data_IF_476269761574
#
_entry.id   IF_476269761574
#
_cell.length_a   1.000
_cell.length_b   1.000
_cell.length_c   1.000
_cell.angle_alpha   90.00
_cell.angle_beta   90.00
_cell.angle_gamma   90.00
#
_symmetry.space_group_name_H-M   'P 1'
#
loop_
_entity.id
_entity.type
_entity.pdbx_description
1 polymer ?
#
# COMPACT_ATOMS: atom_id res chain seq x y z
N UNK A 1 -11.37 -6.02 15.56
CA UNK A 1 -10.70 -4.84 14.06
C UNK A 1 -10.50 -3.64 14.36
N UNK A 2 -9.02 -2.86 13.93
CA UNK A 2 -8.10 -2.10 14.99
C UNK A 2 -8.32 -1.33 13.13
N UNK A 3 -8.45 0.08 13.15
CA UNK A 3 -8.63 1.05 11.72
C UNK A 3 -7.23 1.50 11.81
N UNK A 4 -7.12 2.05 11.55
CA UNK A 4 -5.77 2.38 10.41
C UNK A 4 -5.49 3.14 11.69
N UNK A 5 -5.92 4.55 12.41
CA UNK A 5 -5.59 4.94 13.81
C UNK A 5 -5.10 4.19 14.60
N UNK A 6 -5.44 2.92 14.90
CA UNK A 6 -4.95 2.11 16.15
C UNK A 6 -4.26 1.44 15.53
N UNK A 7 -3.42 0.86 14.54
CA UNK A 7 -2.24 -0.02 14.16
C UNK A 7 -1.10 1.82 14.79
N UNK A 8 -1.44 2.67 14.23
CA UNK A 8 -0.57 3.83 14.63
C UNK A 8 -0.47 3.86 16.05
N UNK A 9 -1.62 4.06 16.79
CA UNK A 9 -1.83 4.05 18.68
C UNK A 9 -0.87 3.32 19.27
N UNK A 10 -0.73 2.50 18.71
CA UNK A 10 -0.19 1.11 19.44
C UNK A 10 1.44 1.23 19.26
N UNK A 11 2.15 2.45 18.49
CA UNK A 11 3.44 2.36 17.91
C UNK A 11 4.13 3.95 18.60
N UNK A 12 3.79 4.61 19.43
CA UNK A 12 4.61 5.71 20.45
C UNK A 12 4.41 7.17 19.46
N UNK A 13 3.59 7.47 19.91
CA UNK A 13 3.45 9.31 19.62
C UNK A 13 3.97 10.47 19.24
N UNK A 14 4.93 10.07 17.62
CA UNK A 14 5.34 10.86 16.72
C UNK A 14 5.44 10.39 15.62
N UNK A 15 4.58 10.03 14.82
CA UNK A 15 4.31 9.63 13.30
C UNK A 15 4.22 10.69 12.71
N UNK A 16 5.00 11.53 12.06
CA UNK A 16 5.03 12.34 11.15
C UNK A 16 4.68 11.62 9.40
N UNK A 17 3.53 12.05 9.01
CA UNK A 17 3.52 11.37 7.57
C UNK A 17 3.69 12.58 6.82
N UNK A 18 4.91 12.33 5.66
CA UNK A 18 5.52 13.20 4.25
C UNK A 18 5.58 12.50 3.06
N UNK A 19 4.62 12.68 2.26
CA UNK A 19 4.47 13.11 0.77
C UNK A 19 5.50 11.83 0.05
N UNK A 20 5.00 11.05 -0.67
CA UNK A 20 5.06 10.87 -2.46
C UNK A 20 6.53 10.88 -2.77
N UNK A 21 7.49 9.41 -2.53
CA UNK A 21 8.51 9.83 -3.17
C UNK A 21 8.43 9.35 -4.91
N UNK A 22 8.64 10.15 -5.94
CA UNK A 22 8.40 9.63 -7.27
C UNK A 22 9.97 9.39 -7.46
N UNK A 23 10.47 8.05 -7.64
CA UNK A 23 11.74 7.45 -7.45
C UNK A 23 12.62 8.08 -8.86
N UNK A 24 12.00 9.13 -9.17
CA UNK A 24 13.15 9.54 -10.61
C UNK A 24 14.58 10.24 -10.06
N UNK A 25 14.48 10.65 -9.10
CA UNK A 25 15.62 11.57 -8.19
C UNK A 25 16.72 10.58 -7.74
N UNK A 26 17.51 9.65 -7.94
CA UNK A 26 18.02 8.55 -7.34
C UNK A 26 19.15 9.08 -6.06
N UNK A 27 19.73 9.86 -6.86
CA UNK A 27 20.77 11.08 -5.95
C UNK A 27 20.33 12.14 -4.62
N UNK A 28 19.58 12.11 -4.66
CA UNK A 28 18.56 13.29 -3.79
C UNK A 28 17.63 12.31 -2.83
N UNK A 29 17.44 11.04 -3.02
CA UNK A 29 16.51 10.17 -2.33
C UNK A 29 17.42 9.26 -1.29
N UNK A 30 18.51 9.04 -1.27
CA UNK A 30 20.01 8.37 -0.15
C UNK A 30 20.03 9.36 1.10
N UNK A 31 20.19 10.61 0.52
CA UNK A 31 20.83 11.64 1.18
C UNK A 31 19.43 11.74 2.00
N UNK A 32 18.00 12.02 1.62
CA UNK A 32 16.67 12.28 2.53
C UNK A 32 16.35 10.79 3.29
N UNK A 33 16.37 9.90 2.99
CA UNK A 33 16.51 8.67 3.59
C UNK A 33 17.41 8.58 4.82
N UNK A 34 18.39 8.82 4.52
CA UNK A 34 19.49 8.51 5.52
C UNK A 34 18.96 9.38 6.25
N UNK A 35 18.57 11.31 6.56
CA UNK A 35 18.70 11.65 7.53
C UNK A 35 17.29 11.44 8.07
N UNK A 36 16.13 10.95 7.34
CA UNK A 36 15.00 10.45 8.14
C UNK A 36 15.18 9.00 9.23
N UNK A 37 16.41 8.51 9.06
CA UNK A 37 16.94 7.58 10.11
C UNK A 37 16.87 8.32 11.43
N UNK A 38 17.86 9.62 11.35
CA UNK A 38 17.61 10.37 13.23
C UNK A 38 16.05 10.35 13.12
N UNK A 39 15.07 9.94 12.87
CA UNK A 39 13.83 10.02 13.26
C UNK A 39 12.93 8.75 13.57
N UNK A 40 13.26 7.96 14.63
CA UNK A 40 12.90 6.67 14.48
C UNK A 40 10.83 6.47 14.83
N UNK A 41 10.73 6.23 14.21
CA UNK A 41 9.02 5.73 13.75
C UNK A 41 8.76 6.56 12.48
N UNK A 42 9.68 7.30 11.73
CA UNK A 42 8.91 7.54 10.63
C UNK A 42 8.52 6.35 9.43
N UNK A 43 7.82 7.06 8.61
CA UNK A 43 7.09 5.57 7.73
C UNK A 43 7.17 6.87 6.30
N UNK A 44 8.03 5.77 5.13
CA UNK A 44 8.25 6.39 3.99
C UNK A 44 6.89 5.70 2.98
N UNK A 45 6.02 6.34 2.82
CA UNK A 45 4.99 6.06 1.72
C UNK A 45 5.51 6.52 0.25
N UNK A 46 5.10 5.49 -0.41
CA UNK A 46 5.73 5.29 -2.04
C UNK A 46 4.92 5.19 -3.16
N UNK A 47 4.56 6.41 -3.90
CA UNK A 47 3.29 5.87 -4.91
C UNK A 47 4.45 5.96 -6.08
N UNK A 48 4.11 5.41 -6.90
CA UNK A 48 4.48 4.94 -8.55
C UNK A 48 3.12 4.96 -9.44
N UNK A 49 3.80 4.50 -10.55
CA UNK A 49 2.55 3.98 -11.67
C UNK A 49 2.33 2.53 -11.97
N UNK A 50 1.57 2.53 -12.61
CA UNK A 50 1.24 0.99 -13.03
C UNK A 50 2.35 0.38 -13.96
N UNK A 51 2.53 -1.10 -14.21
CA UNK A 51 3.65 -1.50 -14.50
C UNK A 51 3.65 -1.24 -16.36
N UNK A 52 3.13 -0.02 -16.81
CA UNK A 52 3.04 -0.07 -17.98
C UNK A 52 3.88 1.59 -18.14
N UNK A 53 4.35 2.02 -16.70
CA UNK A 53 4.40 3.31 -16.38
C UNK A 53 6.12 3.24 -15.84
N UNK A 54 6.91 3.82 -16.65
CA UNK A 54 8.56 4.30 -16.51
C UNK A 54 8.62 4.30 -14.63
N UNK A 55 7.75 4.81 -13.64
CA UNK A 55 7.26 4.99 -12.46
C UNK A 55 7.50 4.04 -11.85
N UNK A 56 7.10 2.80 -12.81
CA UNK A 56 6.71 1.39 -11.96
C UNK A 56 7.78 0.88 -11.72
N UNK A 57 8.34 0.57 -10.29
CA UNK A 57 9.28 0.35 -9.93
C UNK A 57 9.75 -0.31 -8.31
N UNK A 58 9.10 -1.80 -8.01
CA UNK A 58 8.80 -2.49 -7.10
C UNK A 58 9.98 -3.09 -6.62
N UNK A 59 10.79 -2.86 -7.42
CA UNK A 59 12.30 -4.09 -7.17
C UNK A 59 12.94 -2.38 -6.85
N UNK A 60 12.43 -0.91 -6.74
CA UNK A 60 13.46 -0.41 -6.01
C UNK A 60 13.11 -0.14 -4.54
N UNK A 61 11.79 -0.34 -4.20
CA UNK A 61 11.12 -0.44 -2.85
C UNK A 61 11.79 -1.67 -2.37
N UNK A 62 12.09 -2.55 -2.90
CA UNK A 62 12.82 -4.15 -2.14
C UNK A 62 14.24 -3.68 -1.51
N UNK A 63 15.11 -2.95 -2.82
CA UNK A 63 15.93 -2.77 -2.45
C UNK A 63 16.39 -1.84 -1.47
N UNK A 64 15.34 -0.54 -1.04
CA UNK A 64 15.57 1.11 -0.48
C UNK A 64 14.88 0.53 1.15
N UNK A 65 14.05 -1.11 1.39
CA UNK A 65 13.29 -1.58 2.75
C UNK A 65 14.70 -2.84 3.29
N UNK A 66 15.59 -2.99 1.81
CA UNK A 66 17.08 -4.00 2.46
C UNK A 66 17.98 -3.18 2.75
N UNK A 67 17.97 -1.76 2.58
CA UNK A 67 19.11 -0.61 2.64
C UNK A 67 18.64 0.19 3.89
N UNK A 68 17.97 0.30 4.11
CA UNK A 68 17.29 0.70 5.41
C UNK A 68 16.21 0.25 6.38
N UNK A 69 16.76 -1.11 6.84
CA UNK A 69 15.69 -2.25 7.67
C UNK A 69 15.21 -1.21 8.79
N UNK A 70 15.61 -0.41 9.22
CA UNK A 70 14.72 0.38 10.44
C UNK A 70 13.66 1.42 9.89
N UNK A 71 13.78 2.05 8.66
CA UNK A 71 12.51 2.63 8.33
C UNK A 71 11.61 1.31 7.70
N UNK A 72 10.40 2.30 8.07
CA UNK A 72 8.87 1.10 7.22
C UNK A 72 8.48 1.85 6.07
N UNK A 73 7.90 1.30 5.20
CA UNK A 73 7.58 1.49 3.69
C UNK A 73 6.24 1.25 3.79
N UNK A 74 5.35 2.12 2.94
CA UNK A 74 3.94 1.91 2.66
C UNK A 74 4.22 1.92 0.83
N UNK A 75 3.89 0.94 0.71
CA UNK A 75 3.24 1.25 -0.76
C UNK A 75 2.28 1.55 -1.28
N UNK A 76 1.71 2.50 -2.10
CA UNK A 76 0.24 2.60 -1.91
C UNK A 76 -0.73 2.03 -2.96
N UNK A 77 -1.86 1.81 -2.98
CA UNK A 77 -2.57 1.42 -3.80
C UNK A 77 -2.62 -0.35 -4.46
N UNK A 78 -1.75 -0.85 -3.39
CA UNK A 78 -1.87 -2.06 -3.53
C UNK A 78 -0.76 -2.33 -5.01
N UNK A 79 0.02 -1.45 -5.19
CA UNK A 79 0.71 -1.59 -6.64
C UNK A 79 0.27 -0.92 -7.68
N UNK A 80 -0.63 -0.40 -7.91
CA UNK A 80 -1.67 -0.31 -8.61
C UNK A 80 -2.11 -1.41 -9.84
N UNK A 81 -2.80 -2.90 -9.28
CA UNK A 81 -3.12 -3.81 -9.64
C UNK A 81 -3.94 -3.73 -10.85
N UNK A 82 -4.01 -4.97 -11.58
CA UNK A 82 -4.57 -5.03 -12.87
C UNK A 82 -5.24 -6.60 -12.14
N UNK A 83 -7.02 -6.16 -12.47
CA UNK A 83 -7.50 -7.90 -12.44
C UNK A 83 -6.97 -8.86 -13.56
N UNK A 84 -6.65 -8.36 -15.05
CA UNK A 84 -6.34 -9.32 -16.10
C UNK A 84 -4.78 -9.79 -15.75
N UNK A 85 -4.34 -9.33 -14.99
CA UNK A 85 -2.72 -9.62 -14.71
C UNK A 85 -2.49 -9.67 -12.91
N UNK A 86 -3.10 -10.69 -12.35
CA UNK A 86 -2.70 -10.93 -10.68
C UNK A 86 -1.71 -11.55 -10.71
N UNK A 87 -1.13 -12.41 -11.57
CA UNK A 87 0.10 -13.32 -11.51
C UNK A 87 1.11 -11.68 -11.22
N UNK A 88 1.35 -10.57 -11.89
CA UNK A 88 2.32 -9.76 -11.63
C UNK A 88 2.22 -9.17 -10.51
N UNK A 89 0.75 -8.67 -9.96
CA UNK A 89 0.96 -8.36 -8.81
C UNK A 89 1.27 -9.63 -7.92
N UNK A 90 1.20 -11.14 -7.91
CA UNK A 90 1.55 -12.03 -7.10
C UNK A 90 3.75 -11.61 -7.04
N UNK A 91 3.72 -11.63 -8.06
CA UNK A 91 5.20 -11.52 -7.98
C UNK A 91 5.67 -10.41 -7.30
N UNK A 92 5.16 -9.36 -8.04
CA UNK A 92 5.56 -8.00 -6.99
C UNK A 92 5.95 -8.41 -4.98
N UNK A 93 4.31 -9.07 -4.86
CA UNK A 93 4.00 -9.20 -3.25
C UNK A 93 5.03 -10.40 -2.78
N UNK A 94 5.06 -11.02 -3.92
CA UNK A 94 6.73 -12.51 -3.79
C UNK A 94 7.98 -11.59 -3.38
N UNK A 95 7.94 -10.63 -4.52
CA UNK A 95 9.30 -9.81 -4.28
C UNK A 95 9.99 -9.01 -2.57
N UNK A 96 8.50 -9.02 -2.04
CA UNK A 96 8.66 -7.79 -0.60
C UNK A 96 8.46 -8.90 0.31
N UNK A 97 7.53 -10.10 0.01
CA UNK A 97 7.47 -10.83 1.20
C UNK A 97 8.78 -11.11 2.21
N UNK A 98 9.79 -11.07 1.91
CA UNK A 98 10.90 -11.52 2.60
C UNK A 98 11.52 -9.88 3.42
N UNK A 99 10.66 -8.87 3.44
CA UNK A 99 10.76 -7.90 3.74
C UNK A 99 9.53 -7.36 5.40
N UNK A 100 10.15 -7.29 6.35
CA UNK A 100 9.51 -6.97 7.66
C UNK A 100 8.39 -5.85 7.27
N UNK A 101 9.08 -4.92 6.49
CA UNK A 101 9.52 -3.42 6.83
C UNK A 101 8.56 -2.72 5.43
N UNK A 102 7.77 -3.62 4.44
CA UNK A 102 7.48 -3.17 3.48
C UNK A 102 6.21 -3.77 4.09
N UNK A 103 4.84 -2.49 3.62
CA UNK A 103 3.14 -2.53 3.78
C UNK A 103 3.07 -2.04 2.64
N UNK A 104 1.36 -2.52 2.42
CA UNK A 104 1.09 -1.68 1.54
C UNK A 104 -0.57 -1.00 1.80
N UNK A 105 -1.01 -0.32 1.09
CA UNK A 105 -2.39 0.30 1.44
C UNK A 105 -3.33 -0.21 0.25
N UNK A 106 -4.61 -0.65 0.19
CA UNK A 106 -5.46 -1.00 -0.27
C UNK A 106 -6.27 0.29 -0.83
N UNK A 107 -6.02 1.56 -0.39
CA UNK A 107 -6.38 2.71 -1.07
C UNK A 107 -7.05 2.54 -2.49
N UNK A 108 -7.99 3.84 -3.08
CA UNK A 108 -8.03 3.79 -4.53
C UNK A 108 -8.37 2.67 -5.43
N UNK A 109 -7.86 1.27 -5.03
CA UNK A 109 -8.31 0.31 -6.11
C UNK A 109 -9.07 -0.30 -6.30
N UNK A 110 -10.55 0.52 -6.08
CA UNK A 110 -11.55 0.17 -7.10
C UNK A 110 -11.63 1.38 -8.41
N UNK A 111 -10.73 2.11 -8.57
CA UNK A 111 -10.72 3.09 -9.23
C UNK A 111 -9.93 2.84 -10.55
N UNK A 112 -8.62 2.32 -9.91
CA UNK A 112 -7.28 2.34 -10.95
C UNK A 112 -7.37 1.49 -12.03
N UNK A 113 -8.49 0.15 -12.14
CA UNK A 113 -8.12 -0.80 -13.51
C UNK A 113 -9.44 -0.71 -14.27
N UNK A 114 -10.52 -0.36 -13.92
CA UNK A 114 -11.50 -0.36 -14.21
C UNK A 114 -13.22 0.14 -13.24
N UNK A 115 -13.83 0.71 -13.92
CA UNK A 115 -15.27 0.66 -13.11
C UNK A 115 -15.21 -0.69 -12.37
N UNK A 116 -15.64 -0.54 -11.12
CA UNK A 116 -15.78 -1.77 -10.15
C UNK A 116 -17.17 -1.23 -9.25
N UNK A 117 -18.56 -2.15 -9.45
CA UNK A 117 -19.32 -2.05 -8.73
C UNK A 117 -19.13 -2.89 -7.29
N UNK A 118 -19.94 -1.47 -6.29
CA UNK A 118 -19.57 -2.40 -4.87
C UNK A 118 -20.54 -3.52 -5.31
N UNK A 119 -20.63 -4.55 -4.19
CA UNK A 119 -18.81 -4.33 -3.47
C UNK A 119 -17.60 -4.73 -3.81
N UNK A 120 -17.41 -4.29 -5.17
CA UNK A 120 -15.95 -4.26 -5.66
C UNK A 120 -15.38 -5.82 -6.04
N UNK A 121 -16.04 -6.21 -6.33
CA UNK A 121 -15.18 -7.90 -6.42
C UNK A 121 -14.00 -7.85 -7.55
N UNK A 122 -13.69 -6.81 -8.52
CA UNK A 122 -12.54 -7.27 -8.70
C UNK A 122 -11.25 -7.05 -7.55
N UNK A 123 -11.68 -5.52 -7.06
CA UNK A 123 -10.79 -5.18 -6.23
C UNK A 123 -10.44 -6.03 -4.87
N UNK A 124 -12.07 -6.71 -4.51
CA UNK A 124 -11.82 -8.26 -3.57
C UNK A 124 -10.80 -8.98 -4.41
N UNK A 125 -10.25 -9.57 -5.10
CA UNK A 125 -9.23 -10.67 -5.95
C UNK A 125 -7.79 -10.15 -5.84
N UNK A 126 -7.84 -8.93 -6.25
CA UNK A 126 -6.36 -8.57 -5.63
C UNK A 126 -6.56 -7.97 -4.15
N UNK A 127 -7.68 -7.86 -3.26
CA UNK A 127 -6.99 -8.05 -1.86
C UNK A 127 -6.81 -9.01 -1.32
N UNK A 128 -7.39 -10.41 -2.31
CA UNK A 128 -7.12 -11.45 -1.54
C UNK A 128 -5.44 -12.35 -2.05
N UNK A 129 -4.99 -12.02 -2.94
CA UNK A 129 -4.11 -12.09 -3.37
C UNK A 129 -2.89 -11.83 -2.47
N UNK A 130 -3.15 -10.20 -2.12
CA UNK A 130 -2.59 -9.34 -1.38
C UNK A 130 -2.15 -10.41 0.17
N UNK A 131 -3.44 -10.90 0.90
CA UNK A 131 -3.63 -10.94 1.88
C UNK A 131 -3.03 -12.82 1.87
N UNK A 132 -2.51 -13.69 0.75
CA UNK A 132 -2.23 -15.00 0.94
C UNK A 132 -1.12 -14.72 0.42
N UNK A 133 0.03 -13.69 0.20
CA UNK A 133 1.26 -13.55 0.07
C UNK A 133 2.14 -13.09 1.10
N UNK A 134 1.72 -11.75 1.53
CA UNK A 134 1.68 -10.69 2.35
C UNK A 134 1.42 -11.24 3.99
N UNK A 135 0.56 -11.55 3.98
CA UNK A 135 -0.43 -11.93 5.39
C UNK A 135 -1.55 -10.52 5.69
N UNK A 136 -2.51 -10.52 6.39
CA UNK A 136 -2.94 -9.47 7.09
C UNK A 136 -2.54 -8.49 7.52
N UNK A 137 -1.53 -8.81 8.43
CA UNK A 137 -0.91 -7.78 9.00
C UNK A 137 0.01 -6.69 8.43
N UNK A 138 -0.20 -6.63 6.89
CA UNK A 138 0.93 -6.22 6.57
C UNK A 138 -0.26 -5.10 5.15
N UNK A 139 -1.26 -4.98 5.25
CA UNK A 139 -2.54 -4.66 4.60
C UNK A 139 -3.07 -3.78 5.44
N UNK A 140 -2.46 -2.61 5.09
CA UNK A 140 -3.52 -1.13 5.46
C UNK A 140 -4.79 -0.53 4.51
N UNK A 141 -6.08 -0.31 5.24
CA UNK A 141 -7.41 -0.22 4.71
C UNK A 141 -7.35 1.80 5.12
N UNK A 142 -7.87 2.13 3.38
CA UNK A 142 -7.92 3.50 3.43
C UNK A 142 -8.98 4.22 2.06
N UNK A 143 -9.65 5.09 2.71
CA UNK A 143 -10.52 5.29 1.53
C UNK A 143 -10.07 5.52 -0.08
N UNK A 144 -8.45 6.40 0.46
CA UNK A 144 -8.67 7.41 -0.35
C UNK A 144 -9.37 8.61 -0.85
N UNK A 145 -10.02 9.17 0.10
CA UNK A 145 -10.87 10.39 0.05
C UNK A 145 -9.79 11.58 0.01
N UNK A 146 -10.41 12.66 -1.18
CA UNK A 146 -11.83 12.81 -1.59
C UNK A 146 -11.43 12.24 -3.07
N UNK A 147 -10.16 11.88 -3.53
CA UNK A 147 -10.24 11.38 -5.04
C UNK A 147 -11.36 10.42 -5.48
N UNK A 148 -11.16 8.82 -4.54
CA UNK A 148 -11.99 7.88 -4.96
C UNK A 148 -13.55 8.24 -4.69
N UNK A 149 -13.78 9.27 -3.70
CA UNK A 149 -15.32 9.68 -3.38
C UNK A 149 -15.69 10.24 -4.70
N UNK A 150 -15.03 10.57 -5.77
CA UNK A 150 -15.45 11.39 -6.99
C UNK A 150 -16.04 10.45 -8.17
N UNK A 151 -15.69 9.03 -7.62
CA UNK A 151 -16.55 7.69 -8.22
C UNK A 151 -17.07 7.17 -7.68
N UNK A 152 -17.04 6.91 -6.60
CA UNK A 152 -17.69 6.26 -5.46
C UNK A 152 -18.32 7.06 -4.08
N UNK A 153 -19.67 6.52 -3.39
CA UNK A 153 -19.82 7.13 -2.16
C UNK A 153 -18.65 6.88 -1.47
N UNK A 154 -18.80 7.54 -0.17
CA UNK A 154 -18.28 7.54 1.01
C UNK A 154 -18.15 6.59 1.76
N UNK A 155 -19.74 6.11 1.90
CA UNK A 155 -20.08 5.15 2.28
C UNK A 155 -19.77 3.60 1.78
N UNK A 156 -19.83 3.45 0.64
CA UNK A 156 -19.37 2.14 0.16
C UNK A 156 -18.34 2.37 0.57
N UNK A 157 -16.67 2.94 0.15
CA UNK A 157 -15.95 2.87 0.32
C UNK A 157 -15.23 2.89 2.07
N UNK A 158 -16.29 3.16 2.57
CA UNK A 158 -15.95 3.45 4.47
C UNK A 158 -16.03 1.52 4.75
N UNK A 159 -17.44 1.11 4.10
CA UNK A 159 -17.92 -0.10 4.39
C UNK A 159 -17.82 -1.43 4.09
N UNK A 160 -16.71 -1.18 2.96
CA UNK A 160 -16.20 -2.23 1.91
C UNK A 160 -15.88 -3.58 2.49
N UNK A 161 -15.25 -3.18 3.46
CA UNK A 161 -14.20 -4.53 3.74
C UNK A 161 -15.47 -5.36 5.37
N UNK A 162 -16.51 -4.69 5.64
CA UNK A 162 -17.50 -5.60 6.56
C UNK A 162 -18.30 -5.85 5.44
N UNK A 163 -18.41 -5.81 4.35
CA UNK A 163 -19.30 -6.16 3.48
C UNK A 163 -18.89 -7.60 2.38
N UNK A 164 -17.28 -7.39 2.69
CA UNK A 164 -16.22 -9.02 2.25
C UNK A 164 -16.16 -9.40 3.09
N UNK A 165 -15.91 -11.00 3.01
CA UNK A 165 -15.31 -11.73 3.26
C UNK A 165 -13.69 -12.08 3.44
N UNK A 166 -12.94 -11.05 3.71
CA UNK A 166 -11.53 -11.00 3.46
C UNK A 166 -10.84 -11.21 4.52
N UNK A 167 -11.30 -10.90 5.53
CA UNK A 167 -10.15 -10.42 6.90
C UNK A 167 -11.31 -11.27 8.12
N UNK A 168 -12.49 -12.14 7.76
CA UNK A 168 -13.33 -12.72 9.08
C UNK A 168 -12.79 -14.38 9.55
N UNK A 169 -11.74 -14.50 9.16
CA UNK A 169 -10.97 -15.99 9.57
C UNK A 169 -10.40 -16.07 10.87
N UNK A 170 -10.41 -15.82 11.69
CA UNK A 170 -9.92 -16.09 13.30
C UNK A 170 -9.16 -17.60 13.46
#
# INVERSE_FOLDING_TARGET
MLSLVQFFKNRKENACFFTIIVLYYKRCLVKRLTYLLDYPGFVVTTDYGNFDQISHQPDAIANLARLYPSLDFVVCHLSFPHIDNGHRLRAELDMWKPFENIYTDISAIQDIDRSDEFPFPKSEANVRIAKEVLGAKRIIWGTDSPWSATFNTYEELATWLEKVDIFIVF
#
